data_IF_400130215452
#
_entry.id   IF_400130215452
#
_cell.length_a   1.000
_cell.length_b   1.000
_cell.length_c   1.000
_cell.angle_alpha   90.00
_cell.angle_beta   90.00
_cell.angle_gamma   90.00
#
_symmetry.space_group_name_H-M   'P 1'
#
loop_
_entity.id
_entity.type
_entity.pdbx_description
1 polymer ?
#
# COMPACT_ATOMS: atom_id res chain seq x y z
N UNK A 1 -1.79 24.76 -6.00
CA UNK A 1 -2.44 23.32 -6.12
C UNK A 1 -2.23 22.07 -5.28
N UNK A 2 -3.13 21.68 -4.88
CA UNK A 2 -2.88 20.53 -3.59
C UNK A 2 -4.13 19.82 -3.99
N UNK A 3 -3.73 18.34 -3.41
CA UNK A 3 -3.98 16.68 -3.57
C UNK A 3 -4.32 16.22 -1.91
N UNK A 4 -5.33 15.77 -1.33
CA UNK A 4 -5.70 15.47 -0.34
C UNK A 4 -6.14 14.39 -0.02
N UNK A 5 -6.10 13.40 0.82
CA UNK A 5 -6.41 12.43 0.98
C UNK A 5 -7.61 12.84 2.28
N UNK A 6 -8.47 12.45 1.52
CA UNK A 6 -9.85 12.49 2.74
C UNK A 6 -10.69 10.81 3.27
N UNK A 7 -10.28 10.78 4.71
CA UNK A 7 -11.17 9.29 5.16
C UNK A 7 -12.79 9.83 5.36
N UNK A 8 -13.65 9.24 5.05
CA UNK A 8 -15.01 9.70 5.47
C UNK A 8 -15.63 8.28 6.25
N UNK A 9 -15.93 8.28 7.33
CA UNK A 9 -16.52 7.87 8.36
C UNK A 9 -18.05 7.58 7.92
N UNK A 10 -18.81 7.01 8.19
CA UNK A 10 -20.49 6.95 8.29
C UNK A 10 -20.95 5.67 9.56
N UNK A 11 -21.38 6.30 10.31
CA UNK A 11 -21.72 5.22 11.59
C UNK A 11 -23.22 5.21 11.61
N UNK A 12 -23.97 4.31 11.77
CA UNK A 12 -25.80 4.13 11.83
C UNK A 12 -25.87 3.61 10.15
N UNK A 13 -27.30 4.01 10.20
CA UNK A 13 -28.04 3.24 8.82
C UNK A 13 -29.60 4.20 9.01
N UNK A 14 -29.82 4.55 7.52
CA UNK A 14 -30.81 5.42 7.23
C UNK A 14 -30.72 6.54 8.43
N UNK A 15 -32.09 7.70 8.01
CA UNK A 15 -32.06 9.48 8.34
C UNK A 15 -30.82 9.33 9.17
N UNK A 16 -30.41 8.69 10.19
CA UNK A 16 -30.15 8.63 11.96
C UNK A 16 -28.75 8.62 11.10
N UNK A 17 -27.82 8.71 10.50
CA UNK A 17 -26.66 8.06 9.87
C UNK A 17 -25.65 9.08 10.31
N UNK A 18 -24.62 9.43 11.06
CA UNK A 18 -23.65 10.42 11.36
C UNK A 18 -22.29 10.36 10.04
N UNK A 19 -22.24 11.05 9.62
CA UNK A 19 -20.77 10.92 8.95
C UNK A 19 -19.78 11.76 9.34
N UNK A 20 -18.60 11.95 9.26
CA UNK A 20 -17.59 12.58 9.56
C UNK A 20 -16.41 12.52 8.78
N UNK A 21 -15.89 13.24 8.50
CA UNK A 21 -14.99 13.81 7.58
C UNK A 21 -13.53 13.99 8.20
N UNK A 22 -12.40 13.47 7.58
CA UNK A 22 -11.00 13.76 7.98
C UNK A 22 -10.07 14.02 7.01
N UNK A 23 -9.18 15.19 7.12
CA UNK A 23 -8.05 15.09 5.98
C UNK A 23 -6.71 14.57 6.67
N UNK A 24 -6.40 13.07 6.07
CA UNK A 24 -5.69 11.91 6.63
C UNK A 24 -4.03 12.41 5.94
N UNK A 25 -4.33 13.07 4.79
CA UNK A 25 -2.64 13.55 4.40
C UNK A 25 -3.05 14.70 2.88
N UNK A 26 -2.02 15.50 3.09
CA UNK A 26 -1.87 16.90 2.29
C UNK A 26 -0.72 16.88 1.68
N UNK A 27 -0.98 16.78 0.33
CA UNK A 27 0.28 16.94 -0.65
C UNK A 27 0.12 18.31 -1.51
N UNK A 28 1.18 19.22 -1.55
CA UNK A 28 1.20 19.90 -2.14
C UNK A 28 1.71 19.87 -3.08
N UNK A 29 1.05 20.19 -4.40
CA UNK A 29 1.81 19.69 -5.93
C UNK A 29 2.08 21.24 -6.45
N UNK A 30 1.93 22.25 -6.90
CA UNK A 30 2.73 23.42 -7.29
C UNK A 30 2.10 24.26 -6.79
N UNK A 31 2.87 25.63 -6.58
CA UNK A 31 2.67 26.72 -6.65
C UNK A 31 3.03 27.66 -8.05
N UNK A 32 1.99 28.54 -7.75
CA UNK A 32 2.08 28.91 -9.65
C UNK A 32 0.57 28.04 -10.60
N UNK A 33 0.56 29.04 -11.42
CA UNK A 33 -0.32 28.39 -12.46
C UNK A 33 0.09 27.58 -13.30
N UNK A 34 -0.20 26.68 -14.14
CA UNK A 34 0.28 25.88 -14.89
C UNK A 34 -0.06 26.37 -16.24
N UNK A 35 1.15 26.21 -17.32
CA UNK A 35 0.37 26.08 -18.53
C UNK A 35 0.10 25.57 -19.39
N UNK A 36 -0.78 26.06 -20.23
CA UNK A 36 -1.42 24.69 -20.81
C UNK A 36 -0.81 23.31 -22.13
N UNK A 37 -0.68 21.91 -21.73
CA UNK A 37 0.13 21.41 -22.41
C UNK A 37 0.99 20.58 -21.44
N UNK A 38 1.10 21.59 -19.95
CA UNK A 38 2.33 20.90 -19.14
C UNK A 38 1.85 19.37 -18.39
N UNK A 39 2.53 18.80 -17.94
CA UNK A 39 2.58 17.76 -17.14
C UNK A 39 3.29 17.32 -16.31
N UNK A 40 2.59 17.21 -15.01
CA UNK A 40 3.36 17.50 -13.58
C UNK A 40 2.80 15.61 -12.91
N UNK A 41 3.94 14.78 -13.10
CA UNK A 41 3.69 13.80 -12.16
C UNK A 41 4.08 14.19 -11.23
N UNK A 42 2.99 12.77 -10.61
CA UNK A 42 2.43 12.89 -9.04
C UNK A 42 3.27 11.63 -8.42
N UNK A 43 3.41 11.69 -7.47
CA UNK A 43 3.67 9.97 -6.38
C UNK A 43 3.55 10.58 -4.80
N UNK A 44 2.61 9.48 -4.53
CA UNK A 44 1.79 9.62 -3.04
C UNK A 44 1.88 8.85 -2.40
N UNK A 45 3.04 8.85 -0.87
CA UNK A 45 3.62 7.52 -0.27
C UNK A 45 2.19 7.24 0.53
N UNK A 46 1.65 6.08 1.09
CA UNK A 46 0.75 6.17 2.04
C UNK A 46 1.23 5.46 3.39
N UNK A 47 2.44 5.34 3.23
CA UNK A 47 3.11 4.30 4.49
C UNK A 47 3.79 5.50 5.88
N UNK A 48 3.42 6.41 5.39
CA UNK A 48 3.75 7.65 6.32
C UNK A 48 2.42 7.96 7.21
N UNK A 49 1.23 7.51 7.02
CA UNK A 49 0.30 8.11 7.37
C UNK A 49 -0.80 6.99 7.91
N UNK A 50 -1.47 7.24 9.07
CA UNK A 50 -2.37 6.23 9.75
C UNK A 50 -3.45 6.08 9.12
N UNK A 51 -3.61 4.73 7.89
CA UNK A 51 -4.81 4.56 7.02
C UNK A 51 -4.71 3.17 7.59
N UNK A 52 -6.18 2.83 7.36
CA UNK A 52 -7.07 1.38 7.49
C UNK A 52 -7.64 1.05 6.21
N UNK A 53 -7.46 0.10 5.77
CA UNK A 53 -8.46 -0.10 4.75
C UNK A 53 -9.36 0.00 4.29
N UNK A 54 -9.98 0.18 3.16
CA UNK A 54 -11.42 0.72 3.08
C UNK A 54 -12.73 -0.79 3.72
N UNK A 55 -13.47 0.30 4.17
CA UNK A 55 -14.28 -1.09 5.30
C UNK A 55 -15.81 -0.86 4.21
N UNK A 56 -16.44 -1.33 3.92
CA UNK A 56 -17.99 -1.52 3.06
C UNK A 56 -18.60 -1.68 4.05
N UNK A 57 -19.82 -1.17 4.71
CA UNK A 57 -21.32 -1.83 5.33
C UNK A 57 -21.10 -2.81 6.49
N UNK A 58 -20.06 -2.64 7.25
CA UNK A 58 -18.93 -3.45 8.19
C UNK A 58 -20.50 -3.85 9.53
N UNK A 59 -20.94 -4.75 9.22
CA UNK A 59 -21.97 -5.22 9.95
C UNK A 59 -23.29 -4.53 10.13
N UNK A 60 -23.63 -3.45 8.91
CA UNK A 60 -24.82 -2.68 8.74
C UNK A 60 -24.28 -1.66 9.64
N UNK A 61 -23.62 -1.23 10.52
CA UNK A 61 -23.35 -0.28 11.36
C UNK A 61 -22.55 0.87 11.11
N UNK A 62 -21.92 0.68 10.01
CA UNK A 62 -20.65 1.61 9.75
C UNK A 62 -19.79 1.53 8.41
N UNK A 63 -18.87 2.50 7.96
CA UNK A 63 -18.20 2.21 6.44
C UNK A 63 -17.20 3.47 7.19
N UNK A 64 -16.26 3.10 6.49
CA UNK A 64 -14.59 3.99 6.21
C UNK A 64 -14.40 3.82 4.63
N UNK A 65 -14.48 5.05 4.16
CA UNK A 65 -14.16 5.50 3.01
C UNK A 65 -12.68 5.84 2.42
N UNK A 66 -12.31 6.31 1.26
CA UNK A 66 -11.14 7.45 1.30
C UNK A 66 -11.55 8.24 0.33
N UNK A 67 -10.86 9.58 0.16
CA UNK A 67 -11.56 10.20 -0.87
C UNK A 67 -10.18 10.65 -1.47
N UNK A 68 -9.61 10.52 -2.78
CA UNK A 68 -8.46 11.78 -3.20
C UNK A 68 -9.32 13.08 -4.05
N UNK A 69 -9.10 14.17 -3.46
CA UNK A 69 -9.43 15.34 -3.23
C UNK A 69 -8.54 16.30 -4.02
N UNK A 70 -8.90 16.37 -5.28
CA UNK A 70 -8.36 17.91 -6.10
C UNK A 70 -8.59 19.03 -6.04
N UNK A 71 -7.93 19.90 -5.34
CA UNK A 71 -8.34 20.88 -5.13
C UNK A 71 -7.03 22.27 -6.26
N UNK A 72 -8.10 22.70 -6.64
CA UNK A 72 -7.46 24.21 -7.29
C UNK A 72 -7.87 25.55 -7.03
N UNK A 73 -6.73 26.21 -7.29
CA UNK A 73 -7.20 27.38 -6.18
C UNK A 73 -6.92 28.72 -7.40
N UNK A 74 -7.50 29.49 -7.93
CA UNK A 74 -7.35 30.41 -8.98
C UNK A 74 -6.85 31.86 -8.36
N UNK A 75 -6.86 33.00 -9.20
CA UNK A 75 -6.21 34.00 -8.84
C UNK A 75 -7.31 34.99 -7.87
N UNK A 76 -8.44 34.91 -8.05
CA UNK A 76 -9.47 35.41 -7.35
C UNK A 76 -9.88 34.62 -6.17
N UNK A 77 -9.04 33.95 -5.88
CA UNK A 77 -9.34 32.96 -4.60
C UNK A 77 -10.21 32.30 -4.35
N UNK A 78 -11.07 31.90 -5.45
CA UNK A 78 -11.85 30.75 -6.05
C UNK A 78 -11.70 29.49 -6.08
N UNK A 79 -12.09 28.72 -5.00
CA UNK A 79 -12.04 27.32 -5.07
C UNK A 79 -12.42 26.25 -5.88
N UNK A 80 -11.67 25.35 -6.81
CA UNK A 80 -12.99 24.32 -7.61
C UNK A 80 -12.18 22.47 -7.03
N UNK A 81 -13.08 21.60 -6.69
CA UNK A 81 -13.03 20.56 -6.26
C UNK A 81 -13.51 19.53 -6.78
N UNK A 82 -12.66 18.66 -6.83
CA UNK A 82 -12.75 17.19 -7.92
C UNK A 82 -12.44 15.89 -6.57
N UNK A 83 -13.65 15.44 -6.28
CA UNK A 83 -13.25 14.10 -5.07
C UNK A 83 -13.36 13.01 -6.02
N UNK A 84 -12.53 12.13 -5.51
CA UNK A 84 -12.77 10.46 -6.66
C UNK A 84 -12.85 9.71 -5.29
N UNK A 85 -13.48 8.35 -5.18
CA UNK A 85 -13.13 7.58 -4.48
C UNK A 85 -12.23 6.25 -4.57
N UNK A 86 -11.11 5.88 -3.68
CA UNK A 86 -10.31 5.05 -3.71
C UNK A 86 -10.11 4.06 -2.94
N UNK A 87 -10.55 2.91 -3.05
CA UNK A 87 -10.30 1.79 -2.42
C UNK A 87 -8.51 1.59 -1.72
N UNK A 88 -8.44 1.56 -0.60
CA UNK A 88 -7.45 0.78 0.50
C UNK A 88 -7.86 -0.41 0.80
N UNK A 89 -6.62 -1.21 0.94
CA UNK A 89 -6.47 -2.73 1.32
C UNK A 89 -5.22 -2.96 1.69
N UNK A 90 -5.28 -3.51 3.26
CA UNK A 90 -3.57 -4.04 3.88
C UNK A 90 -2.97 -5.35 3.03
N UNK A 91 -1.97 -5.21 2.50
CA UNK A 91 -1.43 -6.26 1.84
C UNK A 91 -0.97 -7.75 2.74
N UNK A 92 -1.48 -8.40 2.57
CA UNK A 92 -0.54 -10.27 3.67
C UNK A 92 0.66 -9.92 3.43
N UNK A 93 0.88 -9.92 4.95
CA UNK A 93 2.90 -10.60 4.98
C UNK A 93 2.93 -11.69 3.97
N UNK A 94 4.40 -11.52 3.59
CA UNK A 94 4.73 -13.14 2.75
C UNK A 94 5.24 -13.78 4.19
N UNK A 95 4.69 -15.11 3.87
CA UNK A 95 4.99 -16.19 4.68
C UNK A 95 6.07 -16.22 5.11
N UNK A 96 7.04 -15.87 6.37
CA UNK A 96 7.94 -16.10 6.90
C UNK A 96 8.05 -17.80 6.94
N UNK A 97 9.37 -17.98 5.94
CA UNK A 97 10.10 -19.60 6.27
C UNK A 97 10.49 -19.88 7.45
N UNK A 98 9.75 -20.30 8.52
CA UNK A 98 10.40 -20.95 9.60
C UNK A 98 11.13 -21.95 9.53
N UNK A 99 12.38 -22.26 8.89
CA UNK A 99 13.00 -23.46 8.83
C UNK A 99 13.36 -24.11 10.03
N UNK A 100 12.15 -24.27 10.22
CA UNK A 100 12.13 -25.56 11.60
C UNK A 100 13.67 -26.52 11.18
N UNK A 101 14.69 -26.56 11.15
CA UNK A 101 15.20 -27.77 10.90
C UNK A 101 15.09 -28.45 11.91
N UNK A 102 15.25 -30.14 11.62
CA UNK A 102 15.32 -31.22 12.53
C UNK A 102 16.35 -31.57 12.92
N UNK A 103 17.20 -30.78 13.89
CA UNK A 103 18.54 -31.38 13.94
C UNK A 103 18.37 -32.81 15.39
N UNK A 104 18.41 -33.93 13.71
CA UNK A 104 19.08 -35.16 14.02
C UNK A 104 20.27 -35.30 14.95
N UNK A 105 20.22 -35.30 16.31
CA UNK A 105 21.28 -36.03 17.01
C UNK A 105 21.90 -37.04 16.57
N UNK A 106 22.59 -37.65 15.89
CA UNK A 106 23.47 -38.73 15.32
C UNK A 106 24.35 -38.67 16.24
N UNK A 107 24.59 -39.92 17.20
CA UNK A 107 25.17 -39.95 18.22
C UNK A 107 27.06 -40.90 17.78
N UNK A 108 27.96 -39.99 17.03
CA UNK A 108 28.80 -40.45 16.70
C UNK A 108 29.81 -41.36 17.60
N UNK A 109 29.69 -42.89 17.75
CA UNK A 109 31.17 -43.34 18.01
C UNK A 109 31.86 -43.40 16.92
N UNK A 110 33.30 -42.86 17.35
CA UNK A 110 34.92 -43.10 16.69
C UNK A 110 35.07 -43.02 15.03
N UNK A 111 36.17 -42.69 15.46
CA UNK A 111 37.26 -42.81 13.83
C UNK A 111 37.98 -42.00 13.39
N UNK A 112 39.23 -41.25 13.21
CA UNK A 112 40.00 -40.64 12.36
C UNK A 112 39.78 -40.48 11.13
N UNK A 113 40.03 -39.71 10.66
CA UNK A 113 40.49 -39.33 9.21
C UNK A 113 40.21 -37.81 8.37
N UNK A 114 41.44 -37.62 7.82
CA UNK A 114 42.20 -35.77 7.32
C UNK A 114 41.56 -35.78 5.51
N UNK A 115 40.60 -34.65 5.32
CA UNK A 115 40.82 -33.65 4.40
C UNK A 115 40.00 -32.87 3.92
N UNK A 116 40.44 -31.35 3.88
CA UNK A 116 40.53 -29.94 3.45
C UNK A 116 39.73 -29.92 1.99
N UNK A 117 38.42 -28.87 2.07
CA UNK A 117 38.24 -28.65 0.81
C UNK A 117 37.71 -27.19 0.71
N UNK A 118 38.11 -26.10 0.19
CA UNK A 118 37.22 -25.08 0.40
C UNK A 118 36.41 -24.11 -0.88
N UNK A 119 35.53 -23.28 -0.93
CA UNK A 119 35.25 -22.43 -1.92
C UNK A 119 33.57 -22.96 -2.29
N UNK A 120 32.39 -21.90 -2.00
CA UNK A 120 32.35 -20.49 -2.31
C UNK A 120 31.39 -20.58 -4.09
N UNK A 121 30.30 -19.63 -4.05
CA UNK A 121 29.76 -18.92 -5.15
C UNK A 121 28.41 -19.86 -5.06
N UNK A 122 27.47 -19.48 -5.81
CA UNK A 122 27.01 -17.74 -6.12
C UNK A 122 25.95 -17.75 -6.61
N UNK A 123 25.40 -16.47 -6.18
CA UNK A 123 23.76 -16.04 -6.70
C UNK A 123 23.77 -16.51 -8.53
N UNK A 124 22.84 -16.54 -9.04
CA UNK A 124 22.71 -16.26 -10.25
C UNK A 124 21.07 -16.72 -10.53
N UNK A 125 20.04 -16.25 -10.62
CA UNK A 125 18.88 -15.65 -12.17
C UNK A 125 18.69 -16.56 -12.35
N UNK A 126 17.16 -16.72 -12.32
CA UNK A 126 16.53 -16.69 -13.85
C UNK A 126 15.07 -16.38 -13.46
N UNK A 127 14.76 -15.47 -14.18
CA UNK A 127 13.10 -14.88 -14.58
C UNK A 127 12.62 -15.92 -15.70
N UNK A 128 11.56 -16.61 -15.47
CA UNK A 128 10.67 -17.15 -16.57
C UNK A 128 9.33 -16.30 -16.47
N UNK A 129 9.01 -15.87 -17.40
CA UNK A 129 7.53 -14.91 -17.27
C UNK A 129 6.67 -15.96 -18.08
N UNK A 130 5.41 -15.72 -18.15
CA UNK A 130 4.40 -16.61 -18.59
C UNK A 130 4.22 -17.39 -19.91
N UNK A 131 3.55 -18.23 -20.10
CA UNK A 131 3.09 -19.29 -21.24
C UNK A 131 2.72 -20.78 -20.77
N UNK A 132 1.39 -20.99 -20.95
CA UNK A 132 0.47 -21.08 -21.87
C UNK A 132 -0.84 -21.84 -20.97
N UNK A 133 -2.35 -21.82 -21.25
CA UNK A 133 -3.41 -22.40 -20.67
C UNK A 133 -4.17 -22.72 -21.38
N UNK A 134 -3.71 -23.83 -22.28
CA UNK A 134 -5.13 -25.07 -23.43
C UNK A 134 -5.46 -25.80 -22.98
N UNK A 135 -6.34 -25.96 -22.35
CA UNK A 135 -7.18 -27.28 -22.53
C UNK A 135 -9.08 -26.67 -22.47
#
# INVERSE_FOLDING_TARGET
>A
MEITIIKSETVGSGPNAAKETDPVAKFEIMDGAPVRGESIPIRLFLAGHDLAPTMRDVSKKFSVRYLLNLVLVDEEDRRYFKQQEVTLWRKADKPVRTILEPTTTEANANGIEDTVRVQSGGDQENDRAAAEDEQ
#
